data_IF_541168900912
#
_entry.id   IF_541168900912
#
_cell.length_a   1.000
_cell.length_b   1.000
_cell.length_c   1.000
_cell.angle_alpha   90.00
_cell.angle_beta   90.00
_cell.angle_gamma   90.00
#
_symmetry.space_group_name_H-M   'P 1'
#
loop_
_entity.id
_entity.type
_entity.pdbx_description
1 polymer ?
#
# COMPACT_ATOMS: atom_id res chain seq x y z
N UNK A 1 25.08 1.70 -9.78
CA UNK A 1 25.44 1.80 -11.16
C UNK A 1 25.48 3.30 -10.44
N UNK A 2 25.04 4.47 -10.39
CA UNK A 2 25.42 5.86 -10.14
C UNK A 2 26.42 6.27 -9.28
N UNK A 3 26.40 5.34 -8.19
CA UNK A 3 27.26 5.74 -6.93
C UNK A 3 28.62 5.56 -7.73
N UNK A 4 29.42 4.30 -8.34
CA UNK A 4 29.73 4.16 -8.61
C UNK A 4 31.00 5.02 -9.60
N UNK A 5 30.00 5.48 -10.85
CA UNK A 5 29.83 6.44 -11.70
C UNK A 5 30.79 7.79 -10.92
N UNK A 6 30.51 8.09 -9.60
CA UNK A 6 30.31 9.09 -8.96
C UNK A 6 32.04 8.78 -8.33
N UNK A 7 32.91 7.32 -8.14
CA UNK A 7 33.54 7.32 -7.23
C UNK A 7 33.86 6.98 -6.08
N UNK A 8 32.19 6.48 -5.62
CA UNK A 8 32.07 6.02 -4.14
C UNK A 8 32.58 4.39 -4.37
N UNK A 9 33.09 3.86 -3.05
CA UNK A 9 34.19 2.63 -3.10
C UNK A 9 32.54 1.49 -2.80
N UNK A 10 32.92 0.57 -3.82
CA UNK A 10 31.68 -0.46 -3.80
C UNK A 10 31.18 -1.26 -2.28
N UNK A 11 32.65 -1.18 -1.41
CA UNK A 11 32.43 -1.71 0.18
C UNK A 11 31.32 -0.45 0.90
N UNK A 12 31.26 0.54 0.72
CA UNK A 12 30.68 1.84 1.17
C UNK A 12 29.36 2.06 0.89
N UNK A 13 28.97 1.46 -0.63
CA UNK A 13 28.09 1.26 -1.15
C UNK A 13 26.85 -0.36 -0.55
N UNK A 14 27.63 -1.25 -0.73
CA UNK A 14 26.85 -2.24 -0.37
C UNK A 14 26.95 -2.49 1.54
N UNK A 15 27.22 -1.16 2.29
CA UNK A 15 27.25 -1.10 3.97
C UNK A 15 25.56 -0.38 4.01
N UNK A 16 25.47 0.81 3.08
CA UNK A 16 24.72 2.07 3.32
C UNK A 16 23.03 0.90 2.56
N UNK A 17 23.40 -0.38 1.34
CA UNK A 17 22.25 -0.81 0.94
C UNK A 17 22.19 -1.66 2.34
N UNK A 18 22.69 -2.54 2.87
CA UNK A 18 22.27 -3.25 3.78
C UNK A 18 21.88 -2.90 5.54
N UNK A 19 22.47 -1.31 5.31
CA UNK A 19 21.82 -0.72 6.61
C UNK A 19 20.51 0.41 6.68
N UNK A 20 20.77 0.64 5.10
CA UNK A 20 19.56 1.58 5.01
C UNK A 20 18.03 1.21 5.20
N UNK A 21 17.30 1.61 5.98
CA UNK A 21 16.04 1.27 6.99
C UNK A 21 14.77 1.53 5.61
N UNK A 22 15.03 2.30 4.64
CA UNK A 22 13.92 2.50 3.65
C UNK A 22 13.71 3.79 3.93
N UNK A 23 12.36 4.76 3.50
CA UNK A 23 11.83 5.49 3.36
C UNK A 23 10.65 5.29 4.01
N UNK A 24 10.22 6.44 4.99
CA UNK A 24 9.02 6.31 5.86
C UNK A 24 7.47 6.41 4.50
N UNK A 25 6.87 5.84 5.08
CA UNK A 25 5.59 5.67 4.17
C UNK A 25 5.71 4.93 2.71
N UNK A 26 6.95 4.96 2.49
CA UNK A 26 7.45 4.31 0.78
C UNK A 26 7.37 2.62 0.80
N UNK A 27 6.71 1.97 0.80
CA UNK A 27 6.62 0.38 0.72
C UNK A 27 7.26 -0.20 2.16
N UNK A 28 6.93 0.85 2.98
CA UNK A 28 7.60 0.56 4.54
C UNK A 28 6.84 -0.60 5.69
N UNK A 29 8.08 -1.67 5.85
CA UNK A 29 7.52 -2.70 6.64
C UNK A 29 7.21 -2.22 8.24
N UNK A 30 5.73 -2.48 8.41
CA UNK A 30 5.48 -1.84 9.74
C UNK A 30 5.76 -3.14 10.90
N UNK A 31 5.06 -4.36 10.40
CA UNK A 31 5.25 -5.83 11.92
C UNK A 31 4.74 -6.65 10.83
N UNK A 32 5.09 -7.79 11.25
CA UNK A 32 4.30 -8.96 10.98
C UNK A 32 3.34 -9.34 12.27
N UNK A 33 1.91 -9.70 11.89
CA UNK A 33 0.77 -9.89 12.83
C UNK A 33 0.35 -11.20 12.86
N UNK A 34 0.11 -12.28 13.09
CA UNK A 34 -0.73 -13.14 12.84
C UNK A 34 0.11 -14.15 11.91
N UNK A 35 1.21 -13.83 11.33
CA UNK A 35 1.91 -14.47 10.56
C UNK A 35 1.89 -13.78 9.00
N UNK A 36 0.98 -12.57 9.02
CA UNK A 36 0.28 -11.35 7.84
C UNK A 36 1.43 -10.61 7.89
N UNK A 37 2.43 -9.91 6.92
CA UNK A 37 3.39 -8.59 6.78
C UNK A 37 2.16 -7.44 6.57
N UNK A 38 2.91 -6.56 6.92
CA UNK A 38 2.02 -5.43 6.82
C UNK A 38 2.89 -4.69 6.45
N UNK A 39 2.51 -3.27 5.29
CA UNK A 39 3.61 -2.41 5.10
C UNK A 39 2.57 -1.42 4.64
N UNK A 40 3.46 -0.31 4.91
CA UNK A 40 2.58 1.28 4.86
C UNK A 40 3.62 1.99 3.30
N UNK A 41 2.92 1.77 2.44
CA UNK A 41 3.04 2.80 1.33
C UNK A 41 2.47 3.59 1.17
N UNK A 42 2.31 4.49 1.59
CA UNK A 42 0.89 5.95 2.11
C UNK A 42 1.26 7.37 1.17
N UNK A 43 2.81 7.04 0.84
CA UNK A 43 2.94 7.72 -0.06
C UNK A 43 2.74 7.53 -2.14
N UNK A 44 2.16 6.50 -2.02
CA UNK A 44 1.65 5.68 -3.52
C UNK A 44 0.77 6.89 -3.61
N UNK A 45 0.55 7.99 -4.15
CA UNK A 45 -0.23 9.07 -4.08
C UNK A 45 -0.61 9.24 -5.86
N UNK A 46 -0.40 8.14 -6.88
CA UNK A 46 -0.64 7.73 -8.24
C UNK A 46 -0.35 5.92 -8.39
N UNK A 47 -1.41 5.96 -9.85
CA UNK A 47 -1.27 4.78 -10.33
C UNK A 47 -0.25 4.17 -10.20
N UNK A 48 0.85 4.95 -10.80
CA UNK A 48 2.46 4.30 -11.27
C UNK A 48 3.20 3.62 -9.63
N UNK A 49 2.97 4.30 -8.96
CA UNK A 49 3.56 4.14 -7.33
C UNK A 49 2.80 2.68 -6.85
N UNK A 50 1.43 2.70 -6.56
CA UNK A 50 1.16 1.74 -6.15
C UNK A 50 1.05 -0.16 -7.09
N UNK A 51 1.73 0.76 -8.12
CA UNK A 51 1.39 -0.49 -9.27
C UNK A 51 3.06 -0.90 -9.08
N UNK A 52 3.64 -0.07 -8.60
CA UNK A 52 5.47 -0.82 -8.43
C UNK A 52 5.39 -1.53 -7.10
N UNK A 53 4.41 -0.84 -5.97
CA UNK A 53 4.28 -1.80 -4.93
C UNK A 53 3.58 -2.39 -4.76
N UNK A 54 2.80 -2.81 -6.11
CA UNK A 54 1.86 -4.42 -6.20
C UNK A 54 2.14 -5.60 -6.74
N UNK A 55 3.96 -4.82 -7.36
CA UNK A 55 4.83 -5.84 -8.19
C UNK A 55 5.92 -6.30 -7.47
N UNK A 56 6.19 -5.73 -6.44
CA UNK A 56 6.99 -6.34 -5.63
C UNK A 56 6.77 -7.32 -4.69
N UNK A 57 5.43 -7.35 -4.50
CA UNK A 57 5.25 -8.86 -3.90
C UNK A 57 4.80 -10.34 -4.51
N UNK A 58 4.96 -11.04 -4.63
CA UNK A 58 5.16 -12.73 -5.03
C UNK A 58 3.47 -13.63 -4.20
N UNK A 59 2.96 -12.98 -3.14
CA UNK A 59 1.89 -13.62 -2.07
C UNK A 59 0.73 -13.06 -2.47
N UNK A 60 -0.25 -13.43 -1.85
CA UNK A 60 -1.76 -12.76 -2.27
C UNK A 60 -1.50 -11.38 -0.94
N UNK A 61 -2.35 -10.35 -1.50
CA UNK A 61 -2.58 -9.22 -1.27
C UNK A 61 -3.58 -8.67 -0.95
N UNK A 62 -4.10 -8.25 0.51
CA UNK A 62 -5.49 -7.36 0.95
C UNK A 62 -4.90 -5.89 0.86
N UNK A 63 -5.07 -5.27 -0.21
CA UNK A 63 -4.81 -3.62 -0.67
C UNK A 63 -6.03 -2.55 0.41
N UNK A 64 -5.08 -1.94 0.34
CA UNK A 64 -6.15 -0.85 0.98
C UNK A 64 -6.17 0.45 0.15
N UNK A 65 -6.64 0.87 -0.64
CA UNK A 65 -6.66 1.68 -2.23
C UNK A 65 -7.75 2.92 -1.02
N UNK A 66 -7.72 3.78 -2.35
CA UNK A 66 -8.61 5.14 -2.43
C UNK A 66 -8.31 6.62 -1.86
N UNK A 67 -9.01 7.35 -1.62
CA UNK A 67 -8.81 8.72 -1.10
C UNK A 67 -9.51 9.64 -2.24
N UNK A 68 -8.66 11.28 -2.53
CA UNK A 68 -8.96 12.09 -3.10
C UNK A 68 -9.50 11.83 -4.68
N UNK A 69 -10.52 12.28 -5.50
CA UNK A 69 -10.61 11.68 -6.80
C UNK A 69 -10.21 13.26 -7.45
N UNK A 70 -9.20 13.07 -8.23
CA UNK A 70 -8.60 13.74 -9.02
C UNK A 70 -9.22 13.55 -10.36
N UNK A 71 -10.13 12.77 -10.96
CA UNK A 71 -10.48 12.10 -12.03
C UNK A 71 -9.78 11.33 -13.01
N UNK A 72 -8.68 10.46 -12.09
CA UNK A 72 -7.88 9.69 -13.22
C UNK A 72 -8.42 8.06 -12.66
N UNK A 73 -8.28 7.58 -14.32
CA UNK A 73 -8.50 6.22 -14.16
C UNK A 73 -7.24 5.42 -13.51
N UNK A 74 -7.66 4.20 -12.96
CA UNK A 74 -7.28 3.17 -12.41
C UNK A 74 -6.43 2.16 -13.27
N UNK A 75 -6.77 2.33 -14.35
CA UNK A 75 -7.06 1.48 -15.84
C UNK A 75 -5.23 0.74 -15.69
N UNK A 76 -4.55 1.17 -15.42
CA UNK A 76 -2.78 1.26 -15.41
C UNK A 76 -2.57 0.54 -14.13
N UNK A 77 -3.10 0.08 -13.20
CA UNK A 77 -3.24 -0.97 -12.22
C UNK A 77 -3.89 -2.38 -12.73
N UNK A 78 -4.48 -2.64 -13.80
CA UNK A 78 -4.88 -3.80 -14.08
C UNK A 78 -4.28 -4.78 -14.02
N UNK A 79 -2.99 -5.04 -15.30
CA UNK A 79 -2.07 -6.03 -14.96
C UNK A 79 -1.42 -6.58 -13.76
N UNK A 80 -1.47 -5.61 -12.85
CA UNK A 80 -0.48 -5.58 -11.72
C UNK A 80 -1.50 -6.15 -10.25
N UNK A 81 -2.96 -6.36 -10.69
CA UNK A 81 -4.07 -6.48 -9.68
C UNK A 81 -3.73 -8.24 -9.74
N UNK A 82 -3.11 -9.28 -10.53
CA UNK A 82 -3.13 -10.55 -10.34
C UNK A 82 -2.62 -11.33 -8.61
N UNK A 83 -2.26 -10.58 -7.80
CA UNK A 83 -1.99 -11.19 -6.70
C UNK A 83 -3.19 -10.00 -5.35
N UNK A 84 -3.43 -9.75 -6.34
CA UNK A 84 -4.63 -8.87 -4.87
C UNK A 84 -6.13 -9.78 -4.74
N UNK A 85 -6.19 -10.57 -3.43
CA UNK A 85 -7.12 -11.30 -3.19
C UNK A 85 -8.10 -10.45 -2.62
N UNK A 86 -7.92 -9.59 -2.24
CA UNK A 86 -8.95 -8.31 -1.65
C UNK A 86 -8.64 -7.06 -1.42
N UNK A 87 -9.83 -6.07 -2.10
CA UNK A 87 -9.96 -4.65 -1.65
C UNK A 87 -10.27 -3.84 -0.61
N UNK A 88 -9.87 -3.08 0.19
CA UNK A 88 -10.71 -2.41 1.19
C UNK A 88 -10.64 -0.87 0.44
N UNK A 89 -11.25 0.11 0.35
CA UNK A 89 -11.78 1.10 -0.40
C UNK A 89 -12.06 2.26 0.35
N UNK A 90 -11.72 3.26 0.19
CA UNK A 90 -11.94 4.48 1.60
C UNK A 90 -11.79 5.30 0.58
N UNK A 91 -12.18 6.47 1.31
CA UNK A 91 -12.21 8.28 0.79
C UNK A 91 -13.48 8.30 -0.86
N UNK A 92 -12.78 9.88 -1.45
CA UNK A 92 -13.82 9.96 -2.02
C UNK A 92 -13.98 8.91 -3.46
N UNK A 93 -12.58 8.02 -3.71
CA UNK A 93 -12.62 7.47 -5.15
C UNK A 93 -12.95 6.33 -4.33
N UNK A 94 -13.29 5.93 -2.97
CA UNK A 94 -13.53 4.62 -2.47
C UNK A 94 -14.58 3.16 -3.53
N UNK A 95 -15.92 3.79 -3.96
CA UNK A 95 -16.22 2.94 -4.49
C UNK A 95 -16.40 2.55 -5.81
N UNK A 96 -15.41 3.77 -7.13
CA UNK A 96 -14.92 3.65 -8.08
C UNK A 96 -13.49 2.81 -8.06
N UNK A 97 -12.87 2.19 -7.26
CA UNK A 97 -11.94 1.87 -6.92
C UNK A 97 -12.43 0.31 -6.38
N UNK A 98 -13.49 -0.04 -5.80
CA UNK A 98 -14.33 -1.47 -5.91
C UNK A 98 -14.98 -1.49 -7.26
N UNK A 99 -15.47 -0.85 -7.49
CA UNK A 99 -15.95 -1.10 -9.43
C UNK A 99 -14.85 -1.38 -10.28
N UNK A 100 -13.77 -0.58 -10.10
CA UNK A 100 -12.35 -1.32 -10.81
C UNK A 100 -11.99 -2.41 -10.60
N UNK A 101 -11.72 -3.03 -9.42
CA UNK A 101 -11.58 -4.37 -8.59
C UNK A 101 -11.96 -5.63 -8.99
N UNK A 102 -13.06 -5.21 -8.80
CA UNK A 102 -14.46 -6.30 -9.73
C UNK A 102 -14.13 -6.50 -11.41
N UNK A 103 -13.68 -5.32 -11.93
CA UNK A 103 -13.74 -5.59 -13.10
C UNK A 103 -12.27 -6.39 -13.62
N UNK A 104 -10.86 -6.73 -12.55
CA UNK A 104 -9.76 -7.10 -12.36
C UNK A 104 -10.28 -8.36 -12.10
N UNK A 105 -11.16 -9.18 -11.65
CA UNK A 105 -11.54 -10.71 -10.94
C UNK A 105 -11.15 -10.31 -9.35
N UNK A 106 -10.98 -9.25 -9.00
CA UNK A 106 -11.20 -9.49 -7.24
C UNK A 106 -12.54 -9.65 -6.74
N UNK A 107 -12.31 -10.58 -5.99
CA UNK A 107 -13.27 -11.29 -5.14
C UNK A 107 -14.32 -10.34 -4.07
N UNK A 108 -13.09 -10.35 -3.54
CA UNK A 108 -13.63 -9.58 -2.10
C UNK A 108 -12.95 -8.24 -2.11
N UNK A 109 -14.56 -7.83 -1.88
CA UNK A 109 -14.13 -6.01 -1.89
C UNK A 109 -15.01 -5.41 -1.14
N UNK A 110 -15.04 -4.35 0.16
CA UNK A 110 -14.93 -3.72 1.03
C UNK A 110 -15.22 -2.37 1.35
N UNK A 111 -15.96 -1.42 1.03
CA UNK A 111 -16.01 -0.10 0.96
C UNK A 111 -15.97 0.38 2.62
N UNK A 112 -14.56 1.06 3.21
CA UNK A 112 -14.66 1.33 4.13
C UNK A 112 -14.83 2.94 4.84
N UNK A 113 -14.49 3.59 5.90
CA UNK A 113 -14.88 4.78 6.07
C UNK A 113 -13.85 5.96 5.76
N UNK A 114 -13.02 5.22 6.31
CA UNK A 114 -11.50 5.63 6.64
C UNK A 114 -10.21 4.80 6.77
N UNK A 115 -8.86 5.16 6.99
CA UNK A 115 -8.12 4.31 6.73
C UNK A 115 -8.12 3.26 8.26
N UNK A 116 -8.32 3.57 9.48
CA UNK A 116 -8.75 2.86 10.75
C UNK A 116 -9.91 1.68 10.64
N UNK A 117 -10.74 2.25 9.90
CA UNK A 117 -11.85 1.05 9.37
C UNK A 117 -11.32 0.16 8.54
N UNK A 118 -10.69 0.86 7.55
CA UNK A 118 -9.74 -0.52 6.68
C UNK A 118 -8.89 -1.44 6.90
N UNK A 119 -8.20 -1.01 8.13
CA UNK A 119 -7.43 -1.65 8.97
C UNK A 119 -7.88 -3.01 9.40
N UNK A 120 -9.18 -2.36 10.12
CA UNK A 120 -9.98 -3.76 10.71
C UNK A 120 -10.19 -4.72 9.96
N UNK A 121 -10.94 -4.26 8.70
CA UNK A 121 -11.42 -5.20 7.42
C UNK A 121 -10.33 -5.99 6.76
N UNK A 122 -9.42 -5.43 6.54
CA UNK A 122 -7.82 -5.97 6.11
C UNK A 122 -7.71 -6.97 7.23
N UNK A 123 -7.26 -6.73 8.42
CA UNK A 123 -7.26 -8.37 9.21
C UNK A 123 -8.17 -9.01 8.95
N UNK A 124 -9.60 -8.94 9.00
CA UNK A 124 -10.01 -9.80 8.89
C UNK A 124 -10.16 -10.33 7.61
N UNK A 125 -10.38 -9.84 6.31
CA UNK A 125 -9.73 -10.47 5.17
C UNK A 125 -8.81 -11.18 5.18
N UNK A 126 -7.45 -10.85 5.67
CA UNK A 126 -6.19 -11.65 5.63
C UNK A 126 -6.03 -13.09 6.75
N UNK A 127 -5.54 -13.84 5.57
CA UNK A 127 -4.99 -14.76 5.84
C UNK A 127 -3.41 -15.33 6.23
N UNK A 128 -2.89 -16.19 6.55
CA UNK A 128 -1.57 -16.45 7.33
C UNK A 128 -1.18 -16.31 5.63
N UNK A 129 0.50 -15.90 5.94
CA UNK A 129 1.58 -15.38 4.50
C UNK A 129 0.73 -14.42 3.87
N UNK A 130 -0.92 -13.72 3.58
CA UNK A 130 -0.76 -12.83 3.21
C UNK A 130 -0.25 -11.21 3.81
N UNK A 131 -0.14 -10.63 2.60
CA UNK A 131 0.34 -9.36 2.38
C UNK A 131 -0.62 -8.33 2.85
N UNK A 132 -1.00 -7.31 4.32
CA UNK A 132 -1.85 -5.91 4.14
C UNK A 132 -0.57 -4.77 3.62
N UNK A 133 -1.49 -4.90 2.81
CA UNK A 133 -0.89 -3.08 1.63
C UNK A 133 -1.36 -2.00 2.14
N UNK A 134 -1.19 -0.96 2.64
CA UNK A 134 -1.85 -0.07 1.97
C UNK A 134 -0.84 0.98 1.23
N UNK A 135 -1.65 1.03 0.11
CA UNK A 135 -0.94 1.78 -1.01
C UNK A 135 -2.32 2.22 -2.05
N UNK A 136 -2.67 3.37 -1.46
CA UNK A 136 -3.73 4.40 -1.92
C UNK A 136 -4.13 4.49 -3.40
N UNK A 137 -2.77 4.77 -4.24
CA UNK A 137 -2.90 5.22 -5.43
C UNK A 137 -3.47 6.25 -5.65
N UNK A 138 -4.27 6.99 -4.73
CA UNK A 138 -4.90 8.74 -4.26
C UNK A 138 -4.12 9.64 -3.32
N UNK A 139 -4.70 10.80 -3.55
CA UNK A 139 -3.66 11.45 -2.61
C UNK A 139 -5.09 11.54 -1.64
N UNK A 140 -4.24 12.02 -0.06
CA UNK A 140 -4.91 11.97 1.00
C UNK A 140 -6.01 13.07 1.46
N UNK A 141 -6.21 13.64 0.73
CA UNK A 141 -6.58 14.85 0.92
C UNK A 141 -8.52 15.62 1.18
N UNK A 142 -8.69 14.02 1.03
CA UNK A 142 -10.04 14.04 1.32
C UNK A 142 -10.23 13.78 2.75
N UNK A 143 -9.79 13.45 3.31
CA UNK A 143 -9.75 12.53 5.05
C UNK A 143 -8.64 13.18 5.64
N UNK A 144 -6.89 13.35 5.27
CA UNK A 144 -6.00 13.58 5.84
C UNK A 144 -5.18 15.01 5.23
N UNK A 145 -4.87 16.16 5.98
CA UNK A 145 -3.75 17.09 5.45
C UNK A 145 -2.86 16.65 4.40
N UNK A 146 -1.84 15.59 5.01
CA UNK A 146 -0.92 14.93 4.32
C UNK A 146 -1.19 13.11 4.00
N UNK A 147 -0.35 12.51 2.92
CA UNK A 147 -0.37 11.21 3.09
C UNK A 147 0.83 10.61 4.17
N UNK A 148 1.68 11.52 5.04
CA UNK A 148 2.55 10.93 6.13
C UNK A 148 1.30 11.01 7.29
N UNK A 149 0.48 11.66 7.45
CA UNK A 149 -0.73 12.01 8.84
C UNK A 149 -1.35 10.68 8.25
N UNK A 150 -1.83 10.95 7.13
CA UNK A 150 -2.42 9.33 6.85
C UNK A 150 -1.91 7.85 7.21
N UNK A 151 -0.44 7.77 6.51
CA UNK A 151 0.61 7.02 6.67
C UNK A 151 0.66 6.34 8.58
N UNK A 152 0.75 7.70 9.37
CA UNK A 152 1.03 7.59 10.90
C UNK A 152 -0.18 7.12 11.15
N UNK A 153 -1.48 7.88 11.04
CA UNK A 153 -3.05 6.69 11.45
C UNK A 153 -2.61 5.29 11.44
N UNK A 154 -2.27 4.82 9.79
CA UNK A 154 -1.86 3.54 9.57
C UNK A 154 -1.33 2.44 10.35
N UNK A 155 -0.19 3.10 10.48
CA UNK A 155 1.10 2.47 11.72
C UNK A 155 -0.03 2.24 13.27
N UNK A 156 -0.41 3.24 13.61
CA UNK A 156 -1.19 3.51 15.13
C UNK A 156 -2.13 2.15 15.07
N UNK A 157 -2.68 2.48 13.99
CA UNK A 157 -3.90 1.23 13.84
C UNK A 157 -3.28 -0.05 14.06
N UNK A 158 -2.21 -0.30 12.99
CA UNK A 158 -1.57 -1.68 13.02
C UNK A 158 -0.98 -2.27 14.48
N UNK A 159 -0.42 -1.46 15.08
CA UNK A 159 0.46 -1.59 16.06
C UNK A 159 -0.99 -1.94 17.42
N UNK A 160 -2.08 -1.30 17.32
CA UNK A 160 -3.18 -1.73 18.29
C UNK A 160 -4.08 -3.33 17.50
N UNK A 161 -3.47 -3.23 16.84
CA UNK A 161 -3.91 -4.89 16.59
C UNK A 161 -3.38 -6.05 17.20
N UNK A 162 -4.86 -6.79 17.95
CA UNK A 162 -4.55 -7.91 19.10
C UNK A 162 -4.22 -9.36 18.55
#
# INVERSE_FOLDING_TARGET
>A
AACLLHGCELEAIKDVLATFAGVRHRSQFVREWKGRKIYNDSKATNCLATKSALEAFNKPIVLLAGGLDRGHSFEELRESMGNVKAVVAFGETGLRFIEFAKTCGVKETVAATNVEDAVVYAANLSAQDDIILLSPACASWDQYDSFEIRGDVFIDCVMKLV
#
